data_IF_860635202787
#
_entry.id   IF_860635202787
#
_cell.length_a   1.000
_cell.length_b   1.000
_cell.length_c   1.000
_cell.angle_alpha   90.00
_cell.angle_beta   90.00
_cell.angle_gamma   90.00
#
_symmetry.space_group_name_H-M   'P 1'
#
loop_
_entity.id
_entity.type
_entity.pdbx_description
1 polymer ?
#
# COMPACT_ATOMS: atom_id res chain seq x y z
N UNK A 1 -41.50 6.91 -9.33
CA UNK A 1 -40.21 7.29 -9.33
C UNK A 1 -39.63 5.85 -8.55
N UNK A 2 -38.75 4.74 -8.95
CA UNK A 2 -38.04 3.77 -7.96
C UNK A 2 -36.98 4.33 -6.90
N UNK A 3 -37.06 4.25 -5.90
CA UNK A 3 -35.89 4.34 -4.95
C UNK A 3 -34.85 3.80 -5.52
N UNK A 4 -33.68 4.17 -5.82
CA UNK A 4 -32.42 3.43 -5.70
C UNK A 4 -32.34 3.14 -3.88
N UNK A 5 -31.94 2.42 -3.97
CA UNK A 5 -32.16 1.50 -2.73
C UNK A 5 -30.05 1.75 -3.06
N UNK A 6 -29.28 2.17 -2.48
CA UNK A 6 -28.06 2.02 -2.33
C UNK A 6 -27.30 1.03 -1.61
N UNK A 7 -27.02 -0.24 -2.02
CA UNK A 7 -26.81 -1.27 -0.73
C UNK A 7 -25.32 -0.42 -0.51
N UNK A 8 -25.52 -0.98 0.67
CA UNK A 8 -24.41 -0.42 1.81
C UNK A 8 -23.11 -1.24 1.55
N UNK A 9 -22.06 -0.95 1.39
CA UNK A 9 -20.92 -1.23 0.66
C UNK A 9 -20.00 -1.71 1.78
N UNK A 10 -20.37 -3.35 2.02
CA UNK A 10 -20.15 -3.88 3.11
C UNK A 10 -18.32 -4.05 3.26
N UNK A 11 -18.01 -3.35 3.88
CA UNK A 11 -16.48 -3.82 4.21
C UNK A 11 -15.97 -4.82 4.50
N UNK A 12 -15.36 -5.54 3.16
CA UNK A 12 -14.65 -6.73 3.19
C UNK A 12 -13.78 -6.74 4.90
N UNK A 13 -14.44 -7.69 5.59
CA UNK A 13 -13.54 -7.48 6.55
C UNK A 13 -11.66 -7.91 6.11
N UNK A 14 -10.80 -7.60 7.35
CA UNK A 14 -9.15 -7.42 7.00
C UNK A 14 -9.59 -8.74 6.71
N UNK A 15 -8.31 -9.35 6.31
CA UNK A 15 -7.92 -10.47 5.68
C UNK A 15 -6.98 -11.43 7.34
N UNK A 16 -7.33 -12.27 7.33
CA UNK A 16 -6.40 -13.13 8.62
C UNK A 16 -5.16 -12.69 8.54
N UNK A 17 -4.43 -12.32 7.67
CA UNK A 17 -3.02 -11.93 7.51
C UNK A 17 -2.93 -10.70 7.05
N UNK A 18 -1.75 -9.97 7.56
CA UNK A 18 -1.44 -8.50 6.69
C UNK A 18 -1.66 -8.27 6.21
N UNK A 19 -1.99 -7.74 4.94
CA UNK A 19 -1.52 -7.25 3.69
C UNK A 19 -1.03 -5.29 3.27
N UNK A 20 -0.34 -5.85 3.13
CA UNK A 20 0.78 -4.43 2.79
C UNK A 20 0.86 -4.09 1.29
N UNK A 21 -0.26 -2.83 1.15
CA UNK A 21 0.09 -2.44 -0.13
C UNK A 21 1.08 -1.40 -0.38
N UNK A 22 1.72 -1.92 -2.08
CA UNK A 22 3.25 -1.34 -2.20
C UNK A 22 2.60 -0.50 -3.43
N UNK A 23 3.35 0.71 -3.66
CA UNK A 23 2.83 2.13 -4.34
C UNK A 23 4.33 1.84 -4.75
N UNK A 24 4.40 2.25 -6.44
CA UNK A 24 5.47 2.86 -6.73
C UNK A 24 5.56 3.02 -8.14
N UNK A 25 6.65 3.53 -8.88
CA UNK A 25 7.00 3.40 -10.52
C UNK A 25 6.92 2.32 -11.33
N UNK A 26 5.69 2.18 -12.22
CA UNK A 26 5.93 1.22 -13.37
C UNK A 26 6.87 1.22 -14.15
N UNK A 27 8.22 2.25 -14.58
CA UNK A 27 8.68 2.35 -15.17
C UNK A 27 10.29 1.68 -14.80
N UNK A 28 10.85 1.99 -13.43
CA UNK A 28 11.75 1.05 -13.20
C UNK A 28 12.47 -0.65 -13.88
N UNK A 29 13.63 -0.62 -14.16
CA UNK A 29 13.99 -2.05 -14.61
C UNK A 29 14.93 -2.94 -13.59
N UNK A 30 14.66 -3.97 -14.23
CA UNK A 30 15.97 -5.15 -13.58
C UNK A 30 16.74 -4.46 -13.47
N UNK A 31 17.50 -5.07 -12.24
CA UNK A 31 18.48 -4.54 -12.31
C UNK A 31 19.44 -2.96 -11.84
N UNK A 32 18.19 -1.92 -12.17
CA UNK A 32 18.54 -0.42 -11.38
C UNK A 32 18.44 -0.77 -9.66
N UNK A 33 19.11 -0.31 -9.21
CA UNK A 33 18.89 0.17 -7.88
C UNK A 33 17.36 0.40 -6.97
N UNK A 34 16.78 1.06 -7.75
CA UNK A 34 15.00 1.35 -7.44
C UNK A 34 14.31 -0.06 -7.74
N UNK A 35 14.56 -0.88 -8.42
CA UNK A 35 14.06 -2.13 -8.58
C UNK A 35 14.64 -2.93 -7.56
N UNK A 36 15.96 -2.97 -7.08
CA UNK A 36 16.29 -3.80 -6.20
C UNK A 36 15.90 -3.38 -4.53
N UNK A 37 15.13 -2.21 -4.63
CA UNK A 37 14.94 -1.51 -3.56
C UNK A 37 13.52 -1.71 -3.27
N UNK A 38 12.94 -1.98 -4.19
CA UNK A 38 11.47 -2.74 -4.78
C UNK A 38 11.56 -4.44 -4.39
N UNK A 39 11.97 -4.91 -4.87
CA UNK A 39 12.74 -6.64 -4.94
C UNK A 39 12.91 -6.79 -2.70
N UNK A 40 14.03 -6.02 -2.68
CA UNK A 40 13.71 -5.87 -0.83
C UNK A 40 12.78 -5.50 0.33
N UNK A 41 11.79 -5.12 -0.24
CA UNK A 41 10.32 -4.93 0.15
C UNK A 41 9.31 -5.89 -0.20
N UNK A 42 9.72 -6.16 -1.19
CA UNK A 42 8.80 -7.72 -1.22
C UNK A 42 9.26 -8.84 -0.14
N UNK A 43 10.37 -8.99 -0.40
CA UNK A 43 10.80 -10.17 0.39
C UNK A 43 11.02 -9.78 2.12
N UNK A 44 11.27 -8.63 2.39
CA UNK A 44 10.64 -8.26 3.85
C UNK A 44 9.57 -8.47 4.74
N UNK A 45 8.16 -8.18 3.59
CA UNK A 45 7.11 -8.05 3.67
C UNK A 45 6.62 -10.03 4.15
N UNK A 46 6.87 -10.61 3.00
CA UNK A 46 7.01 -12.02 3.37
C UNK A 46 7.93 -12.72 4.06
N UNK A 47 8.99 -12.36 4.95
CA UNK A 47 9.51 -12.51 6.39
C UNK A 47 8.85 -12.46 7.34
N UNK A 48 8.13 -11.30 7.10
CA UNK A 48 7.33 -11.00 8.19
C UNK A 48 5.96 -11.72 8.26
N UNK A 49 5.95 -12.59 7.06
CA UNK A 49 4.49 -13.12 7.72
C UNK A 49 3.67 -12.41 6.80
N UNK A 50 3.78 -11.50 6.46
CA UNK A 50 2.82 -10.78 5.61
C UNK A 50 2.58 -11.05 3.94
N UNK A 51 1.06 -10.79 3.52
CA UNK A 51 1.31 -10.85 2.06
C UNK A 51 1.09 -9.03 1.68
N UNK A 52 1.84 -9.43 0.26
CA UNK A 52 2.06 -8.12 -0.89
C UNK A 52 0.92 -8.17 -1.58
N UNK A 53 0.44 -6.94 -1.74
CA UNK A 53 -0.77 -6.33 -2.66
C UNK A 53 0.22 -5.28 -3.17
N UNK A 54 -0.39 -4.94 -4.87
CA UNK A 54 0.60 -4.64 -6.07
C UNK A 54 -1.02 -4.15 -6.73
N UNK A 55 -1.12 -3.00 -7.92
CA UNK A 55 -1.18 -2.86 -9.12
C UNK A 55 -1.24 -4.31 -9.88
N UNK A 56 -0.17 -5.12 -9.51
CA UNK A 56 0.18 -6.34 -10.21
C UNK A 56 0.67 -6.17 -11.82
N UNK A 57 1.89 -4.98 -12.33
CA UNK A 57 2.15 -4.93 -13.42
C UNK A 57 3.25 -4.95 -13.48
N UNK A 58 4.44 -4.43 -13.99
CA UNK A 58 5.04 -3.99 -14.46
C UNK A 58 6.46 -2.97 -13.22
N UNK A 59 7.45 -3.25 -13.46
CA UNK A 59 8.38 -2.53 -12.29
C UNK A 59 8.58 -2.52 -11.50
N UNK A 60 8.25 -1.56 -10.36
CA UNK A 60 8.22 -1.99 -8.59
C UNK A 60 7.07 -2.46 -8.48
N UNK A 61 6.31 -2.72 -9.19
CA UNK A 61 5.10 -3.75 -8.81
C UNK A 61 5.56 -5.26 -9.06
N UNK A 62 6.15 -5.30 -10.01
CA UNK A 62 7.14 -6.70 -10.70
C UNK A 62 8.20 -6.83 -9.80
N UNK A 63 9.05 -6.00 -9.06
CA UNK A 63 10.03 -6.36 -8.00
C UNK A 63 9.62 -6.34 -7.10
N UNK A 64 8.68 -5.88 -6.77
CA UNK A 64 8.22 -6.25 -5.11
C UNK A 64 7.36 -7.64 -4.88
N UNK A 65 6.28 -7.97 -5.99
CA UNK A 65 5.98 -9.24 -6.47
C UNK A 65 6.96 -10.60 -6.04
N UNK A 66 7.93 -10.38 -7.34
CA UNK A 66 9.23 -10.92 -7.20
C UNK A 66 9.92 -11.71 -6.03
N UNK A 67 10.13 -10.47 -5.11
CA UNK A 67 10.78 -10.60 -4.23
C UNK A 67 9.99 -11.58 -3.29
N UNK A 68 8.62 -11.37 -2.75
CA UNK A 68 8.01 -11.92 -1.92
C UNK A 68 7.95 -13.54 -2.40
N UNK A 69 7.69 -13.50 -3.64
CA UNK A 69 6.91 -14.90 -4.35
C UNK A 69 8.21 -16.00 -4.13
N UNK A 70 9.81 -15.44 -4.38
CA UNK A 70 11.27 -16.20 -4.11
C UNK A 70 10.97 -16.56 -2.83
N UNK A 71 10.73 -16.31 -1.62
CA UNK A 71 10.52 -16.54 -0.78
C UNK A 71 9.00 -17.69 -0.37
N UNK A 72 8.35 -17.87 -1.35
CA UNK A 72 7.20 -18.23 -1.04
C UNK A 72 5.79 -17.39 -0.46
N UNK A 73 6.20 -16.32 -0.42
CA UNK A 73 5.58 -14.94 0.22
C UNK A 73 3.72 -15.15 -1.08
N UNK A 74 2.69 -14.87 -0.01
CA UNK A 74 1.34 -14.41 -0.97
C UNK A 74 1.63 -13.39 -1.25
N UNK A 75 1.15 -13.09 -2.75
CA UNK A 75 0.96 -11.87 -3.78
C UNK A 75 -0.08 -11.48 -4.13
N UNK A 76 -1.09 -10.68 -3.58
CA UNK A 76 -2.09 -10.00 -4.88
C UNK A 76 -2.28 -8.99 -5.38
N UNK A 77 -2.46 -9.18 -6.92
CA UNK A 77 -2.51 -8.16 -8.27
C UNK A 77 -4.03 -7.16 -8.10
N UNK A 78 -4.07 -5.86 -7.89
CA UNK A 78 -5.11 -5.73 -8.36
C UNK A 78 -4.69 -4.91 -9.62
N UNK A 79 -5.42 -5.71 -10.39
CA UNK A 79 -5.37 -4.94 -12.18
C UNK A 79 -6.48 -4.35 -12.75
N UNK A 80 -6.29 -3.92 -14.02
CA UNK A 80 -7.90 -2.89 -14.03
C UNK A 80 -7.85 -3.29 -15.89
N UNK A 81 -8.85 -2.97 -16.50
CA UNK A 81 -9.17 -3.55 -18.04
C UNK A 81 -8.38 -2.61 -18.21
N UNK A 82 -8.77 -1.02 -18.03
CA UNK A 82 -7.59 -0.05 -18.52
C UNK A 82 -6.54 -0.49 -19.18
N UNK A 83 -5.99 -0.84 -18.27
CA UNK A 83 -4.11 -1.27 -18.45
C UNK A 83 -3.57 -2.54 -18.95
N UNK A 84 -5.28 -3.61 -19.39
CA UNK A 84 -4.53 -4.67 -19.88
C UNK A 84 -3.84 -4.58 -20.99
N UNK A 85 -4.01 -3.28 -21.99
CA UNK A 85 -3.29 -3.05 -23.49
C UNK A 85 -1.32 -2.86 -23.12
N UNK A 86 -1.20 -2.43 -21.80
CA UNK A 86 0.20 -1.88 -21.43
C UNK A 86 0.94 -3.10 -21.03
N UNK A 87 0.60 -4.22 -21.31
CA UNK A 87 0.93 -5.66 -20.74
C UNK A 87 0.52 -6.57 -19.91
N UNK A 88 1.07 -7.79 -19.68
CA UNK A 88 0.63 -8.94 -18.97
C UNK A 88 1.08 -8.24 -17.59
N UNK A 89 -0.58 -9.26 -16.87
CA UNK A 89 0.41 -9.08 -15.08
C UNK A 89 1.45 -10.08 -15.26
N UNK A 90 2.05 -9.43 -14.00
CA UNK A 90 3.53 -10.08 -13.60
C UNK A 90 3.54 -11.48 -13.44
N UNK A 91 4.49 -12.31 -13.75
CA UNK A 91 4.46 -14.04 -13.77
C UNK A 91 4.13 -14.29 -11.71
N UNK A 92 4.45 -13.40 -10.76
CA UNK A 92 4.54 -14.09 -9.33
C UNK A 92 3.02 -13.22 -8.58
N UNK A 93 2.63 -12.72 -9.47
CA UNK A 93 0.83 -12.60 -8.75
C UNK A 93 0.67 -13.97 -8.73
N UNK A 94 0.24 -14.28 -7.52
CA UNK A 94 -1.03 -15.52 -6.92
C UNK A 94 -2.73 -15.40 -6.67
N UNK A 95 -2.84 -14.26 -6.69
CA UNK A 95 -4.30 -13.99 -6.41
C UNK A 95 -4.24 -12.58 -7.11
N UNK A 96 -4.99 -12.72 -8.41
CA UNK A 96 -5.24 -11.45 -9.49
C UNK A 96 -6.80 -11.03 -8.63
N UNK A 97 -7.25 -9.64 -8.39
CA UNK A 97 -8.24 -8.87 -8.37
C UNK A 97 -8.68 -8.24 -9.44
N UNK A 98 -9.69 -8.31 -10.54
CA UNK A 98 -9.69 -7.72 -11.61
C UNK A 98 -10.80 -6.86 -11.82
N UNK A 99 -10.36 -5.34 -11.65
CA UNK A 99 -11.31 -4.55 -11.73
C UNK A 99 -12.16 -3.91 -12.77
N UNK A 100 -13.24 -3.22 -13.23
CA UNK A 100 -13.88 -2.72 -14.58
C UNK A 100 -13.24 -1.50 -14.40
N UNK A 101 -12.88 -0.80 -13.50
CA UNK A 101 -12.17 0.72 -13.49
C UNK A 101 -10.66 1.03 -12.51
N UNK A 102 -10.76 2.16 -12.93
CA UNK A 102 -9.59 2.67 -11.80
C UNK A 102 -10.60 3.11 -10.49
N UNK A 103 -11.21 3.62 -10.06
CA UNK A 103 -11.40 3.80 -8.99
C UNK A 103 -12.16 2.87 -7.92
N UNK A 104 -12.52 1.72 -8.72
CA UNK A 104 -13.06 0.58 -7.88
C UNK A 104 -11.52 -0.67 -7.96
N UNK A 105 -10.23 -0.46 -8.91
CA UNK A 105 -9.09 -0.44 -8.47
C UNK A 105 -8.45 0.22 -6.81
N UNK A 106 -8.51 1.63 -7.21
CA UNK A 106 -7.37 2.40 -5.72
C UNK A 106 -8.76 1.85 -4.95
N UNK A 107 -10.00 1.66 -4.88
CA UNK A 107 -10.83 1.06 -3.66
C UNK A 107 -10.41 -0.22 -2.67
N UNK A 108 -10.35 -1.57 -4.16
CA UNK A 108 -9.81 -2.32 -3.52
C UNK A 108 -8.38 -2.38 -2.96
N UNK A 109 -7.36 -1.41 -3.43
CA UNK A 109 -6.08 -1.33 -3.20
C UNK A 109 -6.11 -0.35 -1.58
N UNK A 110 -6.74 -0.04 -1.61
CA UNK A 110 -6.94 0.83 0.01
C UNK A 110 -8.04 -0.42 0.90
N UNK A 111 -9.09 -0.42 0.60
CA UNK A 111 -9.59 -1.26 1.37
C UNK A 111 -9.48 -2.73 2.16
N UNK A 112 -8.37 -2.89 0.84
CA UNK A 112 -8.18 -4.42 1.97
C UNK A 112 -6.63 -4.46 2.44
N UNK A 113 -6.35 -3.28 2.29
CA UNK A 113 -4.23 -2.99 3.17
C UNK A 113 -4.58 -2.78 4.56
N UNK A 114 -3.53 -3.52 5.23
CA UNK A 114 -3.25 -3.00 6.53
C UNK A 114 -2.34 -2.20 6.79
N UNK A 115 -1.67 -1.63 5.67
CA UNK A 115 -0.75 -0.93 5.72
C UNK A 115 -0.12 -0.67 4.49
N UNK A 116 0.83 1.03 4.34
CA UNK A 116 1.14 1.30 2.87
C UNK A 116 2.67 1.58 3.33
N UNK A 117 3.02 0.81 1.87
CA UNK A 117 5.09 1.25 1.51
C UNK A 117 4.51 1.94 0.10
N UNK A 118 5.28 3.11 0.23
CA UNK A 118 5.37 4.32 -0.80
C UNK A 118 6.82 4.33 -1.14
N UNK A 119 6.99 4.24 -2.49
CA UNK A 119 8.68 3.85 -3.17
C UNK A 119 8.38 4.95 -4.34
N UNK A 120 9.55 5.76 -4.32
CA UNK A 120 9.58 6.74 -5.38
C UNK A 120 9.08 5.99 -6.55
N UNK A 121 8.00 7.00 -7.34
CA UNK A 121 7.15 6.86 -8.37
C UNK A 121 6.31 8.27 -9.13
N UNK A 122 5.77 7.88 -10.10
CA UNK A 122 4.98 8.95 -11.05
C UNK A 122 3.93 9.14 -10.23
N UNK A 123 3.13 10.28 -10.81
CA UNK A 123 1.59 10.58 -10.78
C UNK A 123 1.04 9.79 -10.36
N UNK A 124 0.81 8.06 -10.59
CA UNK A 124 0.08 7.34 -9.93
C UNK A 124 0.69 6.52 -8.42
N UNK A 125 1.50 6.96 -8.44
CA UNK A 125 1.92 6.45 -7.40
C UNK A 125 1.83 7.81 -6.01
N UNK A 126 1.62 9.15 -6.78
CA UNK A 126 1.48 10.43 -5.65
C UNK A 126 -0.07 9.83 -5.54
N UNK A 127 -0.74 9.81 -6.70
CA UNK A 127 -2.36 9.63 -6.90
C UNK A 127 -2.67 8.55 -5.35
N UNK A 128 -2.74 7.07 -5.63
CA UNK A 128 -1.84 6.69 -4.83
C UNK A 128 -1.79 6.85 -2.95
N UNK A 129 -0.57 7.71 -3.14
CA UNK A 129 -0.48 8.18 -1.92
C UNK A 129 -1.08 9.15 -1.11
N UNK A 130 -1.62 10.25 -1.88
CA UNK A 130 -2.50 10.75 -1.47
C UNK A 130 -3.86 10.68 -0.88
N UNK A 131 -4.47 9.53 -1.70
CA UNK A 131 -5.75 9.20 -1.46
C UNK A 131 -5.79 8.26 -0.04
N UNK A 132 -4.72 7.49 -0.32
CA UNK A 132 -4.55 6.85 1.40
C UNK A 132 -4.44 7.68 1.99
N UNK A 133 -3.33 8.70 2.05
CA UNK A 133 -3.30 9.72 3.11
C UNK A 133 -4.79 10.27 3.79
N UNK A 134 -5.47 11.12 2.32
CA UNK A 134 -6.55 11.80 2.79
C UNK A 134 -7.59 10.34 3.84
N UNK A 135 -7.61 9.26 3.00
CA UNK A 135 -8.69 8.24 3.74
C UNK A 135 -8.66 8.12 5.43
N UNK A 136 -6.98 8.10 5.44
CA UNK A 136 -6.59 8.01 6.78
C UNK A 136 -6.27 9.23 7.50
N UNK A 137 -6.42 10.63 7.49
CA UNK A 137 -6.42 11.62 7.67
C UNK A 137 -8.12 12.08 8.31
N UNK A 138 -8.68 12.07 7.32
CA UNK A 138 -10.95 12.24 7.44
C UNK A 138 -10.82 11.34 7.90
N UNK A 139 -10.41 9.93 9.10
CA UNK A 139 -11.00 8.84 9.41
C UNK A 139 -12.12 7.90 8.22
N UNK A 140 -11.91 8.17 7.59
CA UNK A 140 -12.46 7.31 6.80
C UNK A 140 -12.03 5.42 6.61
N UNK A 141 -11.03 5.86 7.34
CA UNK A 141 -10.14 3.95 7.43
C UNK A 141 -10.15 4.04 9.04
N UNK A 142 -9.39 3.16 9.79
CA UNK A 142 -8.60 2.98 10.34
C UNK A 142 -7.19 3.52 10.58
N UNK A 143 -6.81 3.87 11.41
CA UNK A 143 -5.10 4.77 11.41
C UNK A 143 -4.41 3.32 10.47
N UNK A 144 -3.98 3.29 9.45
CA UNK A 144 -3.13 2.37 8.76
C UNK A 144 -1.91 2.94 8.68
N UNK A 145 -1.29 2.46 8.55
CA UNK A 145 0.43 3.57 8.91
C UNK A 145 0.57 3.67 7.39
N UNK A 146 1.46 4.99 7.09
CA UNK A 146 1.85 4.91 5.36
C UNK A 146 3.68 5.33 5.88
N UNK A 147 4.42 4.34 5.11
CA UNK A 147 5.60 4.89 5.36
C UNK A 147 6.38 4.98 3.78
N UNK A 148 7.13 6.13 3.84
CA UNK A 148 7.45 6.68 2.40
C UNK A 148 8.55 5.71 3.03
N UNK A 149 9.01 5.19 1.43
CA UNK A 149 10.37 4.48 1.56
C UNK A 149 11.53 4.73 0.23
N UNK A 150 12.24 5.93 0.50
CA UNK A 150 13.56 6.12 0.11
C UNK A 150 14.20 7.87 -0.33
N UNK A 151 15.32 7.76 -0.22
CA UNK A 151 15.89 9.66 -0.02
C UNK A 151 15.16 9.83 -0.37
N UNK A 152 14.51 10.21 -1.52
CA UNK A 152 13.83 11.26 -1.95
C UNK A 152 12.59 11.93 -1.60
N UNK A 153 12.10 11.42 -0.58
CA UNK A 153 10.98 11.04 0.05
C UNK A 153 11.15 12.57 0.92
N UNK A 154 12.33 12.49 1.56
CA UNK A 154 12.11 13.41 2.93
C UNK A 154 12.30 14.88 2.22
N UNK A 155 12.86 15.21 1.23
CA UNK A 155 12.67 16.17 0.60
C UNK A 155 11.32 16.63 -0.25
N UNK A 156 10.60 15.43 -0.53
CA UNK A 156 9.24 16.12 -0.61
C UNK A 156 8.32 16.05 0.21
N UNK A 157 8.48 15.66 1.19
CA UNK A 157 7.72 15.95 2.21
C UNK A 157 7.87 17.04 3.14
N UNK A 158 9.28 17.70 3.14
CA UNK A 158 9.36 19.04 3.52
C UNK A 158 9.14 19.90 2.68
N UNK A 159 8.98 20.02 1.45
CA UNK A 159 8.32 20.65 0.50
C UNK A 159 6.47 21.00 0.57
N UNK A 160 5.86 20.23 1.36
CA UNK A 160 4.52 19.65 1.19
C UNK A 160 4.46 20.69 2.86
N UNK A 161 5.31 21.06 3.74
CA UNK A 161 4.83 21.81 4.84
C UNK A 161 5.10 23.25 5.12
N UNK A 162 4.54 23.73 3.69
CA UNK A 162 4.87 25.54 3.22
C UNK A 162 2.74 25.11 4.00
N UNK A 163 3.11 26.22 4.60
CA UNK A 163 1.59 26.97 5.55
C UNK A 163 0.75 27.06 4.22
N UNK A 164 0.80 26.92 3.43
CA UNK A 164 -0.44 27.12 2.29
C UNK A 164 -0.72 25.79 1.69
N UNK A 165 -0.32 24.71 2.11
CA UNK A 165 -0.27 23.60 1.42
C UNK A 165 -0.51 22.10 2.58
N UNK A 166 0.11 21.69 2.89
CA UNK A 166 -0.35 20.56 4.13
C UNK A 166 -0.62 21.33 5.82
N UNK A 167 -1.60 21.03 5.93
CA UNK A 167 -2.00 21.18 7.76
C UNK A 167 -0.77 20.47 8.46
N UNK A 168 0.04 20.95 9.04
CA UNK A 168 1.22 20.10 10.22
C UNK A 168 0.48 19.05 10.69
N UNK A 169 -0.16 18.81 11.23
CA UNK A 169 -1.17 17.55 11.68
C UNK A 169 -1.02 16.28 11.10
N UNK A 170 -1.21 16.93 9.58
CA UNK A 170 -1.47 15.73 8.91
C UNK A 170 -0.08 14.74 8.96
N UNK A 171 1.12 15.00 8.78
CA UNK A 171 2.12 14.50 8.86
C UNK A 171 2.31 13.23 9.92
N UNK A 172 1.65 13.38 10.97
CA UNK A 172 1.46 12.28 12.11
C UNK A 172 1.19 10.74 11.39
N UNK A 173 0.59 11.20 10.00
CA UNK A 173 -0.24 9.66 9.69
C UNK A 173 1.46 9.09 8.42
N UNK A 174 2.34 10.20 8.05
CA UNK A 174 2.93 9.52 7.26
C UNK A 174 4.58 9.27 8.14
N UNK A 175 5.40 8.31 7.54
CA UNK A 175 6.65 7.96 8.43
C UNK A 175 7.56 8.35 6.98
N UNK A 176 9.06 8.35 6.90
CA UNK A 176 10.07 8.50 6.26
C UNK A 176 11.01 7.55 6.77
N UNK A 177 11.50 6.38 5.77
CA UNK A 177 12.36 5.81 5.92
C UNK A 177 13.29 5.47 4.64
N UNK A 178 14.58 4.77 5.03
CA UNK A 178 15.76 4.21 4.20
C UNK A 178 15.90 2.85 3.89
N UNK A 179 15.57 2.69 4.64
CA UNK A 179 15.77 0.92 5.16
C UNK A 179 14.12 0.03 4.91
N UNK A 180 14.24 -1.02 4.13
CA UNK A 180 13.08 -1.87 3.99
C UNK A 180 12.47 -2.57 4.82
N UNK A 181 13.65 -3.15 5.74
CA UNK A 181 13.58 -3.61 7.10
C UNK A 181 12.42 -2.83 7.79
N UNK A 182 13.25 -1.40 8.17
CA UNK A 182 12.62 -0.97 8.87
C UNK A 182 10.76 -0.30 8.86
N UNK A 183 10.52 -0.32 7.22
CA UNK A 183 9.34 0.17 6.64
C UNK A 183 8.49 -0.96 7.29
N UNK A 184 8.66 -1.99 6.67
CA UNK A 184 8.00 -2.81 7.20
C UNK A 184 7.61 -3.67 8.72
N UNK A 185 8.76 -3.42 9.43
CA UNK A 185 8.21 -3.47 10.59
C UNK A 185 7.61 -1.81 10.95
N UNK A 186 7.58 -1.00 10.78
CA UNK A 186 6.78 0.54 11.16
C UNK A 186 5.41 0.11 10.91
N UNK A 187 5.32 -0.29 9.53
CA UNK A 187 4.04 -0.88 9.54
C UNK A 187 3.30 -1.72 10.17
N UNK A 188 3.72 -2.91 10.41
CA UNK A 188 2.89 -4.20 11.42
C UNK A 188 3.11 -3.48 12.74
N UNK A 189 3.99 -2.80 13.69
CA UNK A 189 4.07 -2.52 14.67
C UNK A 189 2.97 -1.42 15.14
N UNK A 190 2.34 -0.68 13.93
CA UNK A 190 1.20 0.17 14.06
C UNK A 190 0.24 -0.25 13.76
N UNK A 191 -0.61 -1.30 13.42
CA UNK A 191 -1.31 -2.50 13.83
C UNK A 191 -1.82 -2.87 14.78
N UNK A 192 -0.68 -3.34 15.41
CA UNK A 192 -0.63 -3.95 16.83
C UNK A 192 -0.98 -3.44 17.98
N UNK A 193 -0.46 -2.00 17.87
CA UNK A 193 -0.90 -0.77 18.44
C UNK A 193 -2.22 -0.33 18.56
N UNK A 194 -2.86 -0.19 17.11
CA UNK A 194 -4.53 0.32 17.20
C UNK A 194 -5.79 -1.24 17.39
N UNK A 195 -4.62 -2.66 17.24
CA UNK A 195 -6.07 -3.25 17.49
C UNK A 195 -5.48 -3.61 19.25
N UNK A 196 -4.80 -3.24 19.89
CA UNK A 196 -5.22 -3.72 21.37
C UNK A 196 -5.75 -1.87 21.79
N UNK A 197 -5.83 -0.94 21.16
CA UNK A 197 -6.99 -0.01 21.57
C UNK A 197 -8.48 0.09 21.46
N UNK A 198 -8.59 -0.90 20.48
CA UNK A 198 -9.78 -1.29 19.43
C UNK A 198 -10.65 -2.67 20.55
N UNK A 199 -9.82 -3.07 21.52
CA UNK A 199 -10.06 -4.22 22.43
C UNK A 199 -9.63 -3.98 23.65
N UNK A 200 -10.08 -3.35 24.60
CA UNK A 200 -9.35 -3.07 25.90
C UNK A 200 -9.72 -4.03 26.72
N UNK A 201 -10.87 -4.69 26.73
CA UNK A 201 -11.45 -5.90 27.73
C UNK A 201 -10.62 -7.09 27.43
N UNK A 202 -9.87 -7.35 26.67
CA UNK A 202 -8.93 -8.34 27.04
C UNK A 202 -7.85 -8.62 27.61
N UNK A 203 -7.00 -7.57 27.92
CA UNK A 203 -5.74 -7.90 29.32
C UNK A 203 -6.15 -7.77 30.24
N UNK A 204 -7.07 -7.87 30.82
CA UNK A 204 -7.77 -8.15 32.19
C UNK A 204 -8.38 -9.80 32.19
N UNK A 205 -7.67 -10.45 32.36
CA UNK A 205 -7.82 -11.86 33.03
C UNK A 205 -5.98 -12.72 33.51
#
# INVERSE_FOLDING_TARGET
MPRMSASPHEHEPPPDRPLIAVFGSSTVKPGSAAYELAHAVGREIARAGAGVMTGGYHGAMEAVSRGAHEIGGHVVGVTVELFEKRGPVNAFVKERVHTPDIYERLRHLLDRATGFIVLPGSIGTLNELFLAWTMVSVGGRRREPIVLLGEHWAGFVEALRHPDMVVPALFEFIEVTTDPADAVRRVLAARGAGEAAAHPESARG
#
